data_IF_653529578510
#
_entry.id   IF_653529578510
#
_cell.length_a   1.000
_cell.length_b   1.000
_cell.length_c   1.000
_cell.angle_alpha   90.00
_cell.angle_beta   90.00
_cell.angle_gamma   90.00
#
_symmetry.space_group_name_H-M   'P 1'
#
loop_
_entity.id
_entity.type
_entity.pdbx_description
1 polymer ?
#
# COMPACT_ATOMS: atom_id res chain seq x y z
N UNK A 1 14.56 38.67 33.32
CA UNK A 1 14.31 38.67 31.97
C UNK A 1 14.71 37.94 30.99
N UNK A 2 16.20 37.46 30.82
CA UNK A 2 16.80 37.17 30.06
C UNK A 2 16.23 35.16 30.05
N UNK A 3 15.82 34.75 30.94
CA UNK A 3 15.70 33.70 31.37
C UNK A 3 14.66 32.59 30.78
N UNK A 4 13.38 33.69 30.52
CA UNK A 4 12.57 32.90 29.80
C UNK A 4 12.91 33.65 28.45
N UNK A 5 13.39 34.66 27.54
CA UNK A 5 13.62 34.48 26.56
C UNK A 5 14.32 32.81 25.44
N UNK A 6 15.11 32.74 26.21
CA UNK A 6 15.53 31.25 25.88
C UNK A 6 14.59 30.47 25.62
N UNK A 7 13.68 29.88 26.92
CA UNK A 7 12.78 28.79 26.23
C UNK A 7 11.67 28.84 25.29
N UNK A 8 10.80 29.94 25.20
CA UNK A 8 10.18 30.55 24.67
C UNK A 8 10.47 30.53 23.25
N UNK A 9 11.92 31.28 22.84
CA UNK A 9 12.52 31.40 21.31
C UNK A 9 12.70 29.93 20.96
N UNK A 10 12.76 29.06 22.03
CA UNK A 10 13.40 27.45 21.36
C UNK A 10 11.75 26.70 21.11
N UNK A 11 10.87 27.34 21.69
CA UNK A 11 9.87 26.58 21.60
C UNK A 11 9.13 27.47 20.17
N UNK A 12 9.38 28.51 20.10
CA UNK A 12 8.47 29.37 18.96
C UNK A 12 9.34 28.93 17.42
N UNK A 13 10.51 28.71 17.67
CA UNK A 13 11.41 28.18 16.41
C UNK A 13 11.21 26.60 16.04
N UNK A 14 10.94 25.52 17.08
CA UNK A 14 10.79 24.61 17.07
C UNK A 14 9.26 24.45 15.87
N UNK A 15 8.48 25.12 16.89
CA UNK A 15 6.87 25.46 15.92
C UNK A 15 7.13 25.48 14.52
N UNK A 16 7.85 26.33 14.44
CA UNK A 16 8.18 27.53 13.18
C UNK A 16 8.61 26.65 11.87
N UNK A 17 9.74 25.63 12.34
CA UNK A 17 10.54 25.27 11.43
C UNK A 17 9.38 23.96 11.29
N UNK A 18 8.64 23.39 11.91
CA UNK A 18 7.62 22.42 12.04
C UNK A 18 6.72 22.58 11.10
N UNK A 19 6.33 23.74 11.18
CA UNK A 19 4.91 24.63 10.28
C UNK A 19 5.50 24.53 9.04
N UNK A 20 6.65 25.11 8.53
CA UNK A 20 7.12 25.41 7.22
C UNK A 20 7.49 24.40 6.52
N UNK A 21 7.99 22.88 7.17
CA UNK A 21 7.93 21.94 6.78
C UNK A 21 6.59 21.45 6.23
N UNK A 22 5.86 21.61 6.91
CA UNK A 22 4.15 20.64 6.40
C UNK A 22 3.45 21.37 5.43
N UNK A 23 4.00 23.18 5.39
CA UNK A 23 3.78 23.84 4.85
C UNK A 23 3.92 24.05 2.80
N UNK A 24 5.28 23.38 3.25
CA UNK A 24 6.67 23.30 1.70
C UNK A 24 5.76 22.24 1.52
N UNK A 25 5.66 20.86 2.39
CA UNK A 25 5.35 19.70 2.24
C UNK A 25 3.59 19.69 0.89
N UNK A 26 2.78 20.27 1.63
CA UNK A 26 1.70 20.63 0.96
C UNK A 26 1.86 21.45 -0.23
N UNK A 27 2.61 22.52 -0.50
CA UNK A 27 2.64 23.39 -1.43
C UNK A 27 3.37 23.00 -2.54
N UNK A 28 4.40 21.69 -2.55
CA UNK A 28 4.85 20.89 -3.59
C UNK A 28 3.78 20.02 -3.90
N UNK A 29 3.29 19.32 -3.04
CA UNK A 29 2.07 18.30 -3.60
C UNK A 29 0.84 19.20 -5.06
N UNK A 30 0.63 20.33 -4.11
CA UNK A 30 -0.53 21.16 -4.65
C UNK A 30 0.04 21.80 -6.43
N UNK A 31 1.26 21.96 -6.15
CA UNK A 31 1.85 22.23 -7.63
C UNK A 31 2.58 21.17 -8.65
N UNK A 32 2.01 19.87 -8.00
CA UNK A 32 2.95 18.95 -8.73
C UNK A 32 4.59 18.83 -8.99
N UNK A 33 5.35 19.77 -8.16
CA UNK A 33 6.99 20.10 -8.45
C UNK A 33 7.31 19.50 -7.18
N UNK A 34 6.96 18.07 -6.62
CA UNK A 34 7.82 17.34 -6.26
C UNK A 34 9.27 16.36 -7.04
N UNK A 35 10.24 16.83 -6.27
CA UNK A 35 11.62 16.60 -6.78
C UNK A 35 11.77 15.59 -5.93
N UNK A 36 12.80 14.56 -6.80
CA UNK A 36 13.35 12.91 -5.77
C UNK A 36 14.06 13.47 -4.84
N UNK A 37 14.67 14.44 -5.02
CA UNK A 37 15.76 15.26 -3.33
C UNK A 37 14.62 15.19 -2.33
N UNK A 38 13.57 16.46 -2.69
CA UNK A 38 12.78 16.37 -2.04
C UNK A 38 11.79 15.37 -0.83
N UNK A 39 11.39 14.42 -1.49
CA UNK A 39 10.92 12.80 -0.95
C UNK A 39 12.24 12.36 -0.51
N UNK A 40 13.68 12.16 -0.65
CA UNK A 40 14.52 11.92 -0.01
C UNK A 40 14.66 12.70 1.21
N UNK A 41 14.53 14.07 1.81
CA UNK A 41 14.94 14.81 2.30
C UNK A 41 13.82 15.12 3.63
N UNK A 42 12.65 15.11 2.95
CA UNK A 42 11.61 15.89 4.20
C UNK A 42 11.52 14.48 5.25
N UNK A 43 11.19 13.27 5.01
CA UNK A 43 11.87 12.43 6.18
C UNK A 43 12.44 12.30 7.07
N UNK A 44 13.51 12.07 6.48
CA UNK A 44 15.20 12.85 7.06
C UNK A 44 15.05 13.87 7.92
N UNK A 45 14.43 15.29 7.19
CA UNK A 45 14.78 16.69 8.38
C UNK A 45 13.73 16.08 9.41
N UNK A 46 12.26 16.20 9.26
CA UNK A 46 11.16 15.48 10.21
C UNK A 46 11.64 14.70 11.77
N UNK A 47 12.54 14.24 11.35
CA UNK A 47 13.27 12.80 11.69
C UNK A 47 14.52 13.74 12.86
N UNK A 48 15.06 14.25 12.08
CA UNK A 48 16.44 15.39 12.61
C UNK A 48 15.72 16.22 13.58
N UNK A 49 14.90 16.98 13.44
CA UNK A 49 14.46 18.16 14.41
C UNK A 49 13.57 17.78 15.59
N UNK A 50 13.04 16.52 15.56
CA UNK A 50 12.60 15.63 16.49
C UNK A 50 13.70 15.37 17.14
N UNK A 51 14.41 14.86 16.73
CA UNK A 51 16.07 14.19 17.18
C UNK A 51 16.58 15.50 17.96
N UNK A 52 16.79 16.56 17.14
CA UNK A 52 17.65 17.60 18.15
C UNK A 52 16.98 17.56 19.72
N UNK A 53 15.73 18.09 19.42
CA UNK A 53 14.68 18.39 20.65
C UNK A 53 15.01 17.37 21.85
N UNK A 54 14.97 16.03 21.46
CA UNK A 54 15.26 14.60 22.25
C UNK A 54 16.46 14.66 23.42
N UNK A 55 17.61 15.37 22.35
CA UNK A 55 19.20 15.33 22.52
C UNK A 55 19.39 16.69 23.52
N UNK A 56 18.37 17.41 23.20
CA UNK A 56 18.81 18.94 24.16
C UNK A 56 18.37 18.54 25.47
N UNK A 57 16.81 17.88 25.34
CA UNK A 57 16.20 17.44 26.60
C UNK A 57 16.77 16.69 27.34
N UNK A 58 17.89 15.21 27.08
CA UNK A 58 18.59 14.61 27.57
C UNK A 58 20.50 15.45 28.32
N UNK A 59 20.56 16.12 27.73
CA UNK A 59 22.16 16.89 27.46
C UNK A 59 21.57 17.94 28.91
N UNK A 60 20.26 18.56 29.10
CA UNK A 60 20.10 19.15 29.94
C UNK A 60 19.53 18.35 31.19
N UNK A 61 19.76 17.09 31.24
CA UNK A 61 19.38 16.27 32.29
C UNK A 61 17.43 16.96 33.06
N UNK A 62 16.78 16.93 31.74
CA UNK A 62 15.08 17.49 31.57
C UNK A 62 15.07 15.35 31.50
N UNK A 63 15.07 15.45 30.24
CA UNK A 63 14.77 13.57 30.30
C UNK A 63 16.02 12.46 30.74
N UNK A 64 15.91 11.26 30.67
CA UNK A 64 16.56 9.87 30.62
C UNK A 64 16.56 9.89 29.18
N UNK A 65 18.52 9.26 28.99
CA UNK A 65 19.05 9.02 27.88
C UNK A 65 18.02 7.96 27.31
N UNK A 66 17.05 6.73 28.05
CA UNK A 66 16.56 5.83 27.19
C UNK A 66 15.56 5.94 26.30
N UNK A 67 15.04 7.35 27.06
CA UNK A 67 13.71 7.73 26.13
C UNK A 67 13.98 8.18 24.89
N UNK A 68 14.91 9.34 24.33
CA UNK A 68 15.99 9.74 23.11
C UNK A 68 16.28 8.77 22.54
N UNK A 69 16.83 6.94 23.36
CA UNK A 69 17.06 5.53 22.52
C UNK A 69 15.91 5.10 22.02
N UNK A 70 14.82 5.27 22.83
CA UNK A 70 13.87 4.29 22.75
C UNK A 70 13.16 5.15 21.25
N UNK A 71 12.68 6.40 20.89
CA UNK A 71 12.08 6.99 19.78
C UNK A 71 12.90 6.79 18.92
N UNK A 72 14.84 7.24 18.96
CA UNK A 72 15.73 6.95 17.72
C UNK A 72 15.60 5.34 17.24
N UNK A 73 15.37 4.51 18.47
CA UNK A 73 15.29 3.24 17.82
C UNK A 73 14.00 2.84 16.70
N UNK A 74 13.01 3.33 17.48
CA UNK A 74 11.41 3.11 16.74
C UNK A 74 11.66 4.14 15.29
N UNK A 75 12.49 5.17 15.40
CA UNK A 75 12.35 5.89 14.24
C UNK A 75 13.37 5.13 12.96
N UNK A 76 14.37 4.69 13.19
CA UNK A 76 15.15 3.71 12.36
C UNK A 76 14.45 2.43 11.78
N UNK A 77 14.07 1.84 12.72
CA UNK A 77 13.33 0.68 12.60
C UNK A 77 12.47 0.28 11.65
N UNK A 78 11.49 1.32 11.96
CA UNK A 78 10.45 1.91 11.09
C UNK A 78 10.80 1.88 9.53
N UNK A 79 11.82 2.69 9.53
CA UNK A 79 12.28 3.47 8.16
C UNK A 79 13.12 2.29 7.90
N UNK A 80 13.83 1.35 8.53
CA UNK A 80 14.44 0.15 7.61
C UNK A 80 13.49 -0.61 7.30
N UNK A 81 12.20 -1.09 7.82
CA UNK A 81 11.42 -2.08 7.48
C UNK A 81 10.20 -1.56 5.83
N UNK A 82 10.25 -0.34 6.05
CA UNK A 82 9.92 0.41 4.85
C UNK A 82 10.69 0.19 3.39
N UNK A 83 12.38 0.40 4.19
CA UNK A 83 12.99 0.21 3.26
C UNK A 83 13.06 -1.64 2.29
N UNK A 84 13.29 -2.09 3.42
CA UNK A 84 13.17 -3.04 2.77
C UNK A 84 11.89 -4.45 2.53
N UNK A 85 10.56 -3.62 2.73
CA UNK A 85 9.17 -3.93 2.00
C UNK A 85 9.35 -3.22 0.60
N UNK A 86 10.07 -1.90 0.75
CA UNK A 86 9.89 -1.37 -0.51
C UNK A 86 10.77 -1.94 -2.05
N UNK A 87 11.81 -2.59 -1.28
CA UNK A 87 12.82 -4.02 -2.09
C UNK A 87 11.99 -4.55 -2.22
N UNK A 88 11.07 -5.30 -1.70
CA UNK A 88 10.28 -6.24 -1.60
C UNK A 88 8.74 -5.74 -2.40
N UNK A 89 9.19 -4.71 -3.10
CA UNK A 89 7.93 -4.35 -4.31
C UNK A 89 6.19 -3.97 -3.05
N UNK A 90 6.48 -4.29 -1.70
CA UNK A 90 5.74 -3.93 -0.53
C UNK A 90 5.45 -2.24 -0.19
N UNK A 91 4.53 -1.56 -0.06
CA UNK A 91 4.50 -0.56 0.41
C UNK A 91 3.35 -0.31 1.35
N UNK A 92 3.85 -0.61 2.55
CA UNK A 92 3.63 -0.47 3.95
C UNK A 92 3.05 1.02 4.59
N UNK A 93 2.04 1.03 4.59
CA UNK A 93 1.53 2.38 4.34
C UNK A 93 1.26 3.21 6.21
N UNK A 94 1.07 4.31 6.36
CA UNK A 94 1.49 4.86 7.54
C UNK A 94 0.45 4.55 8.56
N UNK A 95 0.14 3.54 8.95
CA UNK A 95 -1.24 3.31 10.15
C UNK A 95 -1.43 4.37 10.95
N UNK A 96 -2.81 4.56 11.51
CA UNK A 96 -3.37 5.49 12.16
C UNK A 96 -2.61 6.13 13.80
N UNK A 97 -1.79 4.92 14.19
CA UNK A 97 -1.36 4.76 15.45
C UNK A 97 0.06 5.33 14.90
N UNK A 98 0.99 5.40 13.98
CA UNK A 98 1.88 6.02 13.32
C UNK A 98 1.93 7.63 13.27
N UNK A 99 0.01 7.99 12.73
CA UNK A 99 0.23 9.17 13.16
C UNK A 99 -0.15 9.77 14.38
N UNK A 100 -0.60 9.28 15.12
CA UNK A 100 -1.23 9.75 16.12
C UNK A 100 -0.34 9.77 17.72
N UNK A 101 1.28 8.67 17.10
CA UNK A 101 2.47 8.63 17.78
C UNK A 101 2.92 10.55 17.56
N UNK A 102 3.00 10.69 15.76
CA UNK A 102 3.96 12.14 15.85
C UNK A 102 2.99 13.09 16.49
N UNK A 103 1.84 13.05 16.24
CA UNK A 103 1.41 14.24 17.33
C UNK A 103 1.31 14.54 18.22
N UNK A 104 1.56 13.19 19.19
CA UNK A 104 1.38 13.19 20.87
C UNK A 104 2.77 13.91 21.00
N UNK A 105 4.17 13.28 20.57
CA UNK A 105 5.20 13.44 20.52
C UNK A 105 5.95 14.99 20.54
N UNK A 106 5.32 15.52 19.22
CA UNK A 106 5.14 17.09 19.28
C UNK A 106 4.63 18.17 19.89
N UNK A 107 3.16 17.31 20.35
CA UNK A 107 2.63 18.23 21.75
C UNK A 107 3.91 18.29 22.95
N UNK A 108 4.21 16.54 23.07
CA UNK A 108 5.36 16.97 24.56
C UNK A 108 6.66 17.86 24.34
N UNK A 109 6.94 17.31 23.52
CA UNK A 109 8.51 18.40 23.01
C UNK A 109 7.96 19.75 23.09
N UNK A 110 6.66 20.63 22.64
CA UNK A 110 6.37 21.60 23.14
C UNK A 110 6.42 22.45 24.51
N UNK A 111 5.78 20.99 25.42
CA UNK A 111 5.39 21.06 26.93
C UNK A 111 6.18 21.24 27.22
N UNK A 112 7.44 20.52 27.18
CA UNK A 112 8.99 20.63 28.09
C UNK A 112 9.67 21.53 27.59
N UNK A 113 9.30 21.93 26.75
CA UNK A 113 10.08 22.95 26.33
C UNK A 113 9.66 24.53 26.78
N UNK A 114 8.42 24.76 27.05
CA UNK A 114 7.64 25.78 27.98
C UNK A 114 7.65 25.83 29.70
N UNK A 115 8.21 24.52 29.68
CA UNK A 115 7.70 23.86 31.27
C UNK A 115 8.38 25.38 31.53
N UNK A 116 9.81 25.83 31.94
CA UNK A 116 10.50 26.81 32.36
C UNK A 116 9.48 28.23 32.86
N UNK A 117 8.28 28.38 31.40
CA UNK A 117 7.74 29.40 31.04
C UNK A 117 6.43 29.24 32.00
N UNK A 118 5.50 28.02 32.18
CA UNK A 118 4.81 27.70 32.43
C UNK A 118 5.59 27.82 34.77
N UNK A 119 6.55 27.35 34.88
CA UNK A 119 6.87 27.46 36.25
C UNK A 119 6.99 28.46 36.50
N UNK A 120 7.27 29.78 35.91
CA UNK A 120 7.62 31.41 36.40
C UNK A 120 5.81 31.98 36.75
N UNK A 121 5.59 31.60 35.16
CA UNK A 121 3.64 32.18 35.21
C UNK A 121 2.98 31.01 36.36
N UNK A 122 2.93 30.05 36.29
CA UNK A 122 1.78 29.62 37.43
C UNK A 122 3.10 29.13 38.93
N UNK A 123 3.56 29.20 39.79
CA UNK A 123 4.19 28.65 41.05
C UNK A 123 3.86 28.10 41.76
N UNK A 124 2.65 28.58 41.94
CA UNK A 124 1.77 27.06 42.81
C UNK A 124 1.58 26.21 42.34
N UNK A 125 1.35 25.85 40.82
CA UNK A 125 1.00 24.57 40.66
C UNK A 125 2.09 23.84 39.09
N UNK A 126 3.54 23.96 40.08
CA UNK A 126 4.80 23.54 39.22
C UNK A 126 4.18 21.86 39.34
N UNK A 127 4.16 21.20 40.41
CA UNK A 127 3.97 19.60 40.02
C UNK A 127 2.96 19.65 39.47
N UNK A 128 2.25 20.28 39.16
CA UNK A 128 0.66 19.55 38.46
C UNK A 128 1.17 19.69 37.08
N UNK A 129 1.93 20.90 36.76
CA UNK A 129 2.69 20.92 34.94
C UNK A 129 3.57 20.01 34.84
N UNK A 130 4.45 20.09 35.92
CA UNK A 130 5.63 18.57 35.37
C UNK A 130 5.09 17.41 35.53
N UNK A 131 3.92 16.97 36.10
CA UNK A 131 3.20 15.62 36.44
C UNK A 131 2.67 15.78 34.78
N UNK A 132 2.00 16.46 34.31
CA UNK A 132 0.88 16.77 33.03
C UNK A 132 1.72 16.39 31.80
N UNK A 133 3.22 16.93 31.82
CA UNK A 133 3.84 17.27 30.75
C UNK A 133 4.51 15.56 30.99
N UNK A 134 5.27 14.87 31.61
CA UNK A 134 5.45 13.63 31.83
C UNK A 134 4.44 12.66 31.47
N UNK A 135 2.68 12.89 31.94
CA UNK A 135 1.79 11.94 31.51
C UNK A 135 1.97 11.91 29.91
N UNK A 136 1.91 13.55 29.31
CA UNK A 136 1.92 13.03 27.72
C UNK A 136 3.06 12.30 26.97
N UNK A 137 3.92 12.70 27.46
CA UNK A 137 5.55 12.27 27.37
C UNK A 137 4.89 10.35 27.09
N UNK A 138 4.71 9.59 28.64
CA UNK A 138 4.63 8.39 28.41
C UNK A 138 3.54 8.19 27.92
N UNK A 139 2.60 8.51 27.27
CA UNK A 139 1.02 8.56 26.26
C UNK A 139 1.95 8.39 25.01
N UNK A 140 2.86 9.23 24.47
CA UNK A 140 3.84 9.26 22.92
C UNK A 140 4.47 7.85 23.33
N UNK A 141 4.99 7.54 24.23
CA UNK A 141 5.79 6.83 24.34
C UNK A 141 5.24 5.37 24.21
N UNK A 142 4.17 4.96 25.09
CA UNK A 142 3.41 4.20 24.45
C UNK A 142 2.70 3.75 23.08
N UNK A 143 2.47 5.05 22.57
CA UNK A 143 1.90 5.01 21.39
C UNK A 143 2.93 4.65 20.71
N UNK A 144 4.06 4.78 20.65
CA UNK A 144 5.46 4.49 19.88
C UNK A 144 5.63 3.19 19.91
N UNK A 145 5.91 2.27 21.25
CA UNK A 145 5.50 0.76 21.21
C UNK A 145 4.72 -0.06 20.21
N UNK A 146 3.65 0.66 20.65
CA UNK A 146 2.49 0.18 19.79
C UNK A 146 2.41 0.43 18.36
N UNK A 147 2.77 1.60 17.76
CA UNK A 147 2.99 1.93 17.03
C UNK A 147 4.50 1.03 16.24
N UNK A 148 4.83 0.51 16.73
CA UNK A 148 6.31 -0.12 16.97
C UNK A 148 6.33 -1.41 16.07
N UNK A 149 5.29 -2.22 17.40
CA UNK A 149 4.42 -3.59 17.38
C UNK A 149 3.94 -3.56 16.30
N UNK A 150 2.71 -2.65 15.97
CA UNK A 150 1.70 -2.67 14.48
C UNK A 150 2.73 -3.24 13.20
N UNK A 151 3.94 -1.72 13.31
CA UNK A 151 4.80 -1.92 12.12
C UNK A 151 5.50 -3.23 11.93
N UNK A 152 6.26 -4.28 12.80
CA UNK A 152 6.37 -5.49 12.96
C UNK A 152 5.20 -6.62 12.55
N UNK A 153 4.23 -6.60 13.13
CA UNK A 153 3.17 -7.16 12.73
C UNK A 153 3.10 -7.59 11.56
N UNK A 154 2.68 -6.42 10.77
CA UNK A 154 2.30 -5.85 9.21
C UNK A 154 3.36 -6.23 8.35
N UNK A 155 4.91 -6.41 8.87
CA UNK A 155 6.08 -6.48 8.17
C UNK A 155 6.67 -8.17 8.51
N UNK A 156 5.89 -8.97 9.25
CA UNK A 156 6.58 -10.36 9.43
C UNK A 156 6.40 -10.94 8.56
N UNK A 157 5.81 -10.77 7.56
CA UNK A 157 5.99 -11.70 6.22
C UNK A 157 6.78 -11.21 5.22
N UNK A 158 7.74 -9.91 5.08
CA UNK A 158 8.36 -10.02 5.24
C UNK A 158 10.34 -9.72 5.48
N UNK A 159 10.11 -10.35 6.95
CA UNK A 159 11.23 -10.05 7.90
C UNK A 159 11.58 -11.74 8.04
N UNK A 160 10.39 -12.65 8.03
CA UNK A 160 10.62 -13.86 8.52
C UNK A 160 10.36 -14.81 7.69
N UNK A 161 9.79 -15.03 6.54
CA UNK A 161 9.55 -15.41 4.79
C UNK A 161 8.30 -16.20 5.65
N UNK A 162 7.33 -16.37 7.13
CA UNK A 162 6.39 -16.66 7.15
C UNK A 162 5.14 -15.70 7.21
N UNK A 163 4.51 -15.70 6.27
CA UNK A 163 3.11 -14.99 5.86
C UNK A 163 2.34 -15.83 7.00
N UNK A 164 1.27 -14.92 7.98
CA UNK A 164 0.13 -15.19 8.61
C UNK A 164 -0.19 -15.87 6.82
N UNK A 165 -0.84 -17.52 7.06
CA UNK A 165 -1.66 -18.18 6.07
C UNK A 165 -3.32 -17.40 6.08
N UNK A 166 -3.57 -16.04 5.64
CA UNK A 166 -4.77 -16.17 4.55
C UNK A 166 -4.31 -17.63 3.77
N UNK A 167 -5.71 -17.85 3.51
CA UNK A 167 -5.38 -19.35 3.18
C UNK A 167 -4.39 -19.36 1.82
N UNK A 168 -3.79 -20.23 2.48
CA UNK A 168 -2.25 -20.80 1.30
C UNK A 168 -2.16 -20.95 -0.15
N UNK A 169 -2.59 -19.16 -0.74
CA UNK A 169 -2.81 -19.01 -2.03
C UNK A 169 -1.32 -19.38 -2.45
N UNK A 170 -0.82 -20.96 -2.60
CA UNK A 170 0.17 -21.74 -3.51
C UNK A 170 0.21 -20.52 -4.93
N UNK A 171 0.56 -19.50 -4.53
CA UNK A 171 0.65 -18.76 -6.00
C UNK A 171 2.33 -18.42 -6.62
N UNK A 172 2.40 -18.99 -7.64
CA UNK A 172 3.97 -18.47 -8.05
C UNK A 172 4.07 -17.77 -8.75
N UNK A 173 4.71 -16.32 -8.16
CA UNK A 173 4.93 -15.11 -8.87
C UNK A 173 5.61 -15.38 -10.17
N UNK A 174 5.31 -15.55 -10.92
CA UNK A 174 6.15 -15.42 -12.41
C UNK A 174 6.42 -14.04 -13.36
N UNK A 175 7.08 -12.91 -12.25
CA UNK A 175 7.75 -12.36 -13.11
C UNK A 175 8.25 -12.08 -14.44
N UNK A 176 7.56 -12.48 -15.49
CA UNK A 176 7.94 -11.99 -17.26
C UNK A 176 8.88 -10.75 -17.16
N UNK A 177 9.99 -10.96 -17.66
CA UNK A 177 10.30 -9.47 -17.66
C UNK A 177 9.65 -8.91 -18.44
N UNK A 178 9.13 -7.82 -17.75
CA UNK A 178 8.08 -6.30 -18.26
C UNK A 178 7.85 -6.45 -20.07
N UNK A 179 6.71 -7.30 -20.68
CA UNK A 179 6.03 -7.24 -21.73
C UNK A 179 4.96 -6.23 -21.96
N UNK A 180 5.46 -5.10 -22.80
CA UNK A 180 4.62 -4.57 -23.59
C UNK A 180 3.81 -5.69 -24.75
N UNK A 181 2.97 -5.53 -24.81
CA UNK A 181 2.79 -6.20 -26.50
C UNK A 181 1.90 -5.65 -27.24
N UNK A 182 2.08 -5.83 -28.66
CA UNK A 182 1.38 -4.71 -29.56
C UNK A 182 0.08 -4.82 -29.17
N UNK A 183 -0.57 -3.66 -29.96
CA UNK A 183 -2.29 -3.41 -29.66
C UNK A 183 -2.59 -4.64 -30.21
N UNK A 184 -3.72 -5.38 -29.95
CA UNK A 184 -4.57 -6.19 -31.03
C UNK A 184 -5.80 -5.66 -31.55
N UNK A 185 -5.91 -6.45 -32.66
CA UNK A 185 -7.24 -5.60 -33.29
C UNK A 185 -8.38 -6.57 -32.96
N UNK A 186 -9.51 -6.47 -32.95
CA UNK A 186 -10.78 -6.80 -32.73
C UNK A 186 -10.91 -8.18 -33.22
N UNK A 187 -10.59 -8.63 -34.27
CA UNK A 187 -10.44 -9.87 -35.31
C UNK A 187 -9.21 -10.90 -34.25
N UNK A 188 -8.53 -10.72 -34.14
CA UNK A 188 -7.51 -11.20 -33.18
C UNK A 188 -8.04 -11.32 -31.86
N UNK A 189 -8.91 -10.34 -31.07
CA UNK A 189 -9.13 -10.95 -29.74
C UNK A 189 -10.52 -12.03 -30.12
N UNK A 190 -11.33 -11.71 -31.03
CA UNK A 190 -12.69 -12.65 -31.51
C UNK A 190 -11.44 -14.05 -31.97
N UNK A 191 -10.58 -14.39 -32.78
CA UNK A 191 -10.21 -15.51 -32.85
C UNK A 191 -9.47 -16.39 -31.61
N UNK A 192 -8.97 -15.12 -31.02
CA UNK A 192 -8.25 -15.38 -29.10
C UNK A 192 -9.35 -16.16 -28.71
N UNK A 193 -10.49 -15.68 -28.78
CA UNK A 193 -11.80 -16.28 -27.72
C UNK A 193 -12.25 -17.26 -27.98
N UNK A 194 -12.42 -17.21 -29.58
CA UNK A 194 -13.05 -18.37 -30.22
C UNK A 194 -12.16 -19.95 -30.27
N UNK A 195 -10.70 -20.08 -30.12
CA UNK A 195 -9.74 -21.21 -29.80
C UNK A 195 -9.91 -21.41 -28.26
N UNK A 196 -10.11 -20.36 -27.27
CA UNK A 196 -10.57 -20.36 -25.85
C UNK A 196 -11.76 -21.50 -25.46
N UNK A 197 -12.84 -21.40 -26.32
CA UNK A 197 -13.81 -21.26 -26.52
C UNK A 197 -14.58 -22.94 -26.74
N UNK A 198 -13.67 -23.17 -27.67
CA UNK A 198 -13.24 -24.66 -28.47
C UNK A 198 -12.83 -25.25 -27.64
N UNK A 199 -11.02 -25.00 -27.05
CA UNK A 199 -10.59 -25.78 -26.18
C UNK A 199 -11.47 -26.09 -25.29
N UNK A 200 -11.64 -25.57 -24.06
CA UNK A 200 -12.44 -25.25 -23.05
C UNK A 200 -13.69 -26.25 -23.83
N UNK A 201 -14.50 -25.97 -24.27
CA UNK A 201 -15.69 -27.16 -24.62
C UNK A 201 -14.79 -28.32 -25.22
N UNK A 202 -13.86 -29.07 -25.70
CA UNK A 202 -13.33 -30.35 -25.44
C UNK A 202 -12.73 -30.64 -24.50
N UNK A 203 -12.18 -29.92 -23.70
CA UNK A 203 -12.10 -30.26 -22.45
C UNK A 203 -12.89 -30.75 -21.36
N UNK A 204 -14.17 -30.20 -21.46
CA UNK A 204 -15.20 -29.88 -20.63
C UNK A 204 -14.83 -28.88 -19.36
N UNK A 205 -13.86 -27.65 -19.53
CA UNK A 205 -13.18 -27.11 -18.48
C UNK A 205 -14.29 -25.70 -18.64
N UNK A 206 -14.91 -25.50 -17.50
CA UNK A 206 -15.32 -24.09 -17.28
C UNK A 206 -14.65 -22.48 -16.71
N UNK A 207 -14.40 -21.65 -17.49
CA UNK A 207 -14.07 -20.36 -16.86
C UNK A 207 -15.29 -19.22 -16.31
N UNK A 208 -14.59 -18.56 -15.59
CA UNK A 208 -14.79 -17.35 -14.99
C UNK A 208 -14.07 -16.31 -14.94
N UNK A 209 -14.24 -14.94 -15.15
CA UNK A 209 -13.72 -13.74 -14.95
C UNK A 209 -13.89 -12.71 -13.51
N UNK A 210 -12.88 -12.41 -13.45
CA UNK A 210 -13.13 -11.14 -12.37
C UNK A 210 -12.14 -10.06 -12.40
N UNK A 211 -12.83 -8.66 -12.92
CA UNK A 211 -12.40 -7.45 -13.64
C UNK A 211 -12.93 -6.41 -12.53
N UNK A 212 -11.45 -6.05 -12.93
CA UNK A 212 -11.32 -4.27 -11.99
C UNK A 212 -10.79 -3.43 -13.47
N UNK A 213 -9.76 -3.10 -13.69
CA UNK A 213 -9.72 -1.76 -14.65
C UNK A 213 -10.23 -2.46 -16.26
N UNK A 214 -10.64 -3.72 -16.44
CA UNK A 214 -11.13 -3.56 -17.50
C UNK A 214 -12.69 -3.77 -17.65
N UNK A 215 -13.24 -3.30 -16.64
CA UNK A 215 -14.71 -3.55 -16.40
C UNK A 215 -15.67 -4.21 -17.51
N UNK A 216 -15.28 -5.04 -17.71
CA UNK A 216 -15.98 -6.72 -18.16
C UNK A 216 -15.91 -6.61 -20.00
N UNK A 217 -14.58 -6.31 -20.07
CA UNK A 217 -14.22 -6.66 -21.46
C UNK A 217 -13.50 -7.94 -21.78
N UNK A 218 -13.15 -8.80 -20.31
CA UNK A 218 -12.45 -10.17 -20.78
C UNK A 218 -14.17 -10.85 -20.90
N UNK A 219 -15.21 -10.75 -20.27
CA UNK A 219 -16.15 -11.44 -20.46
C UNK A 219 -16.68 -11.11 -21.89
N UNK A 220 -17.12 -9.62 -22.25
CA UNK A 220 -17.61 -9.55 -23.40
C UNK A 220 -16.96 -10.07 -24.49
N UNK A 221 -15.47 -10.26 -24.43
CA UNK A 221 -14.91 -11.10 -25.59
C UNK A 221 -15.34 -12.44 -25.51
N UNK A 222 -15.23 -12.91 -24.80
CA UNK A 222 -15.40 -14.18 -24.51
C UNK A 222 -16.98 -14.77 -25.03
N UNK A 223 -18.07 -14.23 -24.19
CA UNK A 223 -19.27 -14.07 -25.01
C UNK A 223 -19.81 -13.68 -26.07
N UNK A 224 -18.46 -13.13 -27.03
CA UNK A 224 -18.65 -12.53 -28.85
C UNK A 224 -19.16 -13.94 -29.42
N UNK A 225 -18.96 -15.16 -28.88
CA UNK A 225 -18.14 -16.77 -29.79
C UNK A 225 -19.18 -17.01 -29.18
N UNK A 226 -20.38 -17.73 -30.37
CA UNK A 226 -21.56 -18.43 -30.42
C UNK A 226 -20.65 -19.79 -29.69
N UNK A 227 -22.19 -20.11 -28.54
CA UNK A 227 -21.55 -21.17 -27.55
C UNK A 227 -21.33 -21.02 -26.29
N UNK A 228 -20.18 -20.20 -26.26
CA UNK A 228 -19.52 -20.05 -24.65
C UNK A 228 -20.01 -19.94 -23.64
N UNK A 229 -21.66 -19.91 -23.57
CA UNK A 229 -22.74 -20.45 -22.83
C UNK A 229 -22.25 -21.65 -22.33
N UNK A 230 -21.64 -22.47 -22.84
CA UNK A 230 -21.48 -24.13 -22.42
C UNK A 230 -20.63 -24.03 -21.48
N UNK A 231 -18.99 -23.03 -21.46
CA UNK A 231 -17.53 -22.79 -20.84
C UNK A 231 -17.89 -21.87 -19.75
N UNK A 232 -18.16 -20.93 -20.21
CA UNK A 232 -17.83 -19.33 -19.63
C UNK A 232 -19.63 -18.96 -18.51
N UNK A 233 -19.22 -19.55 -17.44
CA UNK A 233 -20.22 -19.12 -15.74
C UNK A 233 -20.44 -18.04 -15.21
N UNK A 234 -19.81 -16.77 -16.09
CA UNK A 234 -19.98 -15.65 -15.68
C UNK A 234 -18.52 -14.99 -14.85
N UNK A 235 -18.89 -13.48 -14.76
CA UNK A 235 -17.83 -12.77 -14.17
C UNK A 235 -18.49 -11.94 -13.17
N UNK A 236 -17.50 -11.45 -12.22
CA UNK A 236 -17.41 -9.86 -11.92
C UNK A 236 -16.80 -9.14 -12.00
N UNK A 237 -17.53 -7.66 -11.93
CA UNK A 237 -17.21 -6.73 -11.74
C UNK A 237 -16.92 -5.72 -10.64
N UNK A 238 -15.56 -5.45 -10.35
CA UNK A 238 -15.35 -5.28 -9.16
C UNK A 238 -14.26 -4.37 -9.04
N UNK A 239 -15.04 -3.07 -9.16
CA UNK A 239 -14.44 -2.04 -9.78
C UNK A 239 -14.06 -1.25 -8.55
N UNK A 240 -14.50 -1.00 -7.63
CA UNK A 240 -14.79 -0.15 -6.12
C UNK A 240 -13.68 -1.25 -5.45
N UNK A 241 -13.09 -1.12 -4.44
CA UNK A 241 -11.90 -1.65 -3.66
C UNK A 241 -12.92 -2.51 -2.98
N UNK A 242 -13.60 -2.15 -2.12
CA UNK A 242 -14.79 -3.02 -1.01
C UNK A 242 -15.30 -3.86 -1.74
N UNK A 243 -15.62 -3.71 -3.06
CA UNK A 243 -15.93 -4.83 -3.82
C UNK A 243 -15.45 -6.11 -4.21
N UNK A 244 -13.87 -5.93 -4.32
CA UNK A 244 -13.24 -7.03 -3.91
C UNK A 244 -13.39 -8.41 -2.76
N UNK A 245 -13.55 -7.65 -1.98
CA UNK A 245 -14.23 -8.27 -0.64
C UNK A 245 -15.22 -8.66 -0.48
N UNK A 246 -16.40 -7.89 -0.38
CA UNK A 246 -17.77 -7.71 -0.50
C UNK A 246 -18.33 -9.26 -1.61
N UNK A 247 -18.02 -8.90 -2.98
CA UNK A 247 -18.25 -9.82 -4.20
C UNK A 247 -17.70 -11.67 -3.84
N UNK A 248 -16.06 -11.43 -3.73
CA UNK A 248 -14.81 -12.48 -4.48
C UNK A 248 -14.36 -12.90 -2.97
N UNK A 249 -14.38 -11.96 -1.84
CA UNK A 249 -13.59 -12.56 -0.53
C UNK A 249 -12.69 -11.95 -0.55
N UNK A 250 -11.60 -11.14 -1.11
CA UNK A 250 -10.11 -10.88 -1.22
C UNK A 250 -10.39 -10.22 0.31
N UNK A 251 -9.37 -10.57 0.39
CA UNK A 251 -8.95 -10.12 2.04
C UNK A 251 -8.96 -9.00 2.50
N UNK A 252 -9.69 -8.06 3.34
CA UNK A 252 -9.26 -6.79 3.61
C UNK A 252 -8.55 -6.31 3.98
N UNK A 253 -7.91 -6.58 5.08
CA UNK A 253 -6.78 -6.17 5.34
C UNK A 253 -5.62 -5.91 4.49
N UNK A 254 -5.58 -6.96 3.39
CA UNK A 254 -4.48 -6.55 2.30
C UNK A 254 -5.31 -5.83 1.63
N UNK A 255 -6.22 -5.72 1.37
CA UNK A 255 -6.48 -3.79 0.22
C UNK A 255 -6.34 -2.82 1.22
N UNK A 256 -6.50 -2.84 2.40
CA UNK A 256 -6.19 -1.39 3.05
C UNK A 256 -4.87 -1.43 3.57
N UNK A 257 -3.71 -2.55 3.00
CA UNK A 257 -2.86 -2.30 3.56
C UNK A 257 -2.01 -2.21 1.99
N UNK A 258 -2.46 -2.82 1.11
CA UNK A 258 -1.44 -2.93 -0.27
C UNK A 258 -2.05 -2.15 -0.99
N UNK A 259 -3.31 -1.70 -1.41
CA UNK A 259 -4.46 -0.75 -2.28
C UNK A 259 -5.26 -2.33 -2.87
N UNK A 260 -5.73 -2.02 -4.08
CA UNK A 260 -6.30 -3.09 -4.94
C UNK A 260 -5.81 -3.33 -5.89
N UNK A 261 -4.23 -2.77 -6.39
CA UNK A 261 -3.65 -3.03 -7.64
C UNK A 261 -2.50 -3.78 -6.87
N UNK A 262 -2.49 -5.12 -6.08
CA UNK A 262 -1.75 -5.95 -5.73
C UNK A 262 -1.55 -7.56 -6.11
N UNK A 263 -0.50 -8.02 -6.18
CA UNK A 263 -0.51 -9.51 -6.74
C UNK A 263 -1.34 -10.34 -5.68
N UNK A 264 -1.33 -10.47 -4.76
CA UNK A 264 -2.03 -11.34 -3.34
C UNK A 264 -3.61 -11.02 -3.60
N UNK A 265 -3.98 -9.63 -4.17
CA UNK A 265 -5.20 -8.94 -4.67
C UNK A 265 -5.79 -9.60 -5.77
N UNK A 266 -4.80 -9.54 -6.77
CA UNK A 266 -5.36 -10.23 -8.01
C UNK A 266 -5.21 -11.64 -7.73
N UNK A 267 -4.93 -12.83 -7.24
CA UNK A 267 -4.77 -13.74 -6.99
C UNK A 267 -6.24 -14.25 -5.95
N UNK A 268 -6.50 -13.49 -5.23
CA UNK A 268 -7.66 -13.58 -4.33
C UNK A 268 -9.05 -13.52 -5.06
N UNK A 269 -8.98 -12.44 -5.89
CA UNK A 269 -9.93 -12.42 -7.11
C UNK A 269 -10.30 -13.36 -7.93
N UNK A 270 -8.73 -13.90 -8.25
CA UNK A 270 -8.90 -15.06 -9.31
C UNK A 270 -9.70 -16.64 -8.20
N UNK A 271 -9.10 -16.68 -7.37
CA UNK A 271 -9.71 -17.66 -6.42
C UNK A 271 -10.89 -17.62 -6.19
N UNK A 272 -10.79 -16.35 -5.89
CA UNK A 272 -12.74 -16.17 -5.34
C UNK A 272 -13.47 -16.27 -6.48
N UNK A 273 -13.55 -15.41 -7.28
CA UNK A 273 -14.28 -15.81 -9.45
C UNK A 273 -14.34 -17.49 -9.12
N UNK A 274 -13.36 -18.08 -9.61
CA UNK A 274 -13.94 -19.39 -9.29
C UNK A 274 -14.52 -20.30 -8.51
N UNK A 275 -14.16 -20.00 -7.50
CA UNK A 275 -15.09 -20.52 -6.31
C UNK A 275 -16.23 -20.33 -6.50
N UNK A 276 -16.84 -18.52 -6.84
CA UNK A 276 -18.15 -17.98 -6.82
C UNK A 276 -19.03 -18.41 -7.51
N UNK A 277 -18.61 -19.06 -8.95
CA UNK A 277 -18.86 -19.22 -9.90
C UNK A 277 -19.48 -20.75 -10.26
N UNK A 278 -18.01 -21.32 -9.39
CA UNK A 278 -17.99 -23.18 -9.52
C UNK A 278 -17.28 -23.11 -11.13
N UNK A 279 -15.94 -22.49 -11.07
CA UNK A 279 -15.61 -22.50 -12.42
C UNK A 279 -14.01 -23.22 -12.17
N UNK A 280 -13.62 -24.26 -13.06
CA UNK A 280 -12.56 -24.85 -13.29
C UNK A 280 -11.07 -23.69 -13.08
N UNK A 281 -11.21 -22.72 -13.74
CA UNK A 281 -10.25 -21.66 -14.19
C UNK A 281 -11.03 -20.22 -13.79
N UNK A 282 -10.55 -19.56 -13.04
CA UNK A 282 -11.09 -18.21 -12.84
C UNK A 282 -9.65 -17.42 -13.37
N UNK A 283 -9.83 -16.15 -13.89
CA UNK A 283 -9.38 -14.73 -14.59
C UNK A 283 -9.35 -13.89 -13.91
N UNK A 284 -8.34 -13.33 -12.97
CA UNK A 284 -8.79 -11.95 -12.75
C UNK A 284 -7.07 -10.79 -12.91
N UNK A 285 -8.31 -9.29 -13.28
CA UNK A 285 -7.48 -8.59 -13.57
C UNK A 285 -7.32 -7.39 -12.30
N UNK A 286 -6.29 -6.79 -11.85
CA UNK A 286 -6.44 -5.40 -11.55
C UNK A 286 -5.25 -4.63 -11.83
N UNK A 287 -5.19 -2.98 -11.42
CA UNK A 287 -4.29 -2.36 -12.41
C UNK A 287 -4.97 -1.07 -12.54
N UNK A 288 -3.88 -0.33 -13.21
CA UNK A 288 -3.48 0.95 -13.05
C UNK A 288 -3.65 1.76 -14.91
N UNK A 289 -4.97 1.83 -15.53
CA UNK A 289 -5.31 2.01 -16.88
C UNK A 289 -5.05 3.66 -17.26
N UNK A 290 -4.54 4.33 -16.07
CA UNK A 290 -4.34 5.67 -16.73
C UNK A 290 -5.57 6.69 -16.91
N UNK A 291 -5.19 8.05 -17.41
CA UNK A 291 -3.79 8.73 -17.17
C UNK A 291 -3.55 9.20 -16.11
N UNK A 292 -4.02 8.85 -14.65
CA UNK A 292 -3.54 9.24 -13.31
C UNK A 292 -3.59 7.77 -12.81
N UNK A 293 -4.03 8.03 -11.80
CA UNK A 293 -4.05 6.98 -10.24
C UNK A 293 -2.55 5.62 -9.97
N UNK A 294 -1.54 6.58 -10.29
CA UNK A 294 -0.48 5.98 -9.98
C UNK A 294 0.11 6.24 -8.61
N UNK A 295 0.41 5.04 -7.89
CA UNK A 295 0.57 5.08 -6.64
C UNK A 295 2.30 4.33 -6.69
N UNK A 296 2.80 5.19 -5.73
CA UNK A 296 4.38 4.83 -4.97
C UNK A 296 4.92 3.53 -5.88
N UNK A 297 5.98 3.04 -6.68
CA UNK A 297 6.64 1.89 -7.40
C UNK A 297 5.25 1.16 -8.61
N UNK A 298 4.01 1.72 -8.66
CA UNK A 298 3.01 1.10 -9.50
C UNK A 298 3.03 2.65 -10.42
N UNK A 299 3.52 2.70 -11.40
CA UNK A 299 3.27 3.49 -12.15
C UNK A 299 1.44 3.44 -13.27
N UNK A 300 1.44 4.44 -14.19
CA UNK A 300 0.31 4.03 -15.38
C UNK A 300 0.85 2.92 -15.95
N UNK A 301 -0.36 1.80 -16.24
CA UNK A 301 0.02 0.54 -17.08
C UNK A 301 0.86 -0.35 -16.08
N UNK A 302 0.55 -0.22 -15.13
CA UNK A 302 0.78 -1.65 -13.89
C UNK A 302 -0.13 -2.27 -13.40
N UNK A 303 0.04 -3.43 -14.41
CA UNK A 303 -1.06 -4.58 -14.35
C UNK A 303 -0.80 -5.64 -13.67
N UNK A 304 -1.53 -6.23 -12.86
CA UNK A 304 -1.43 -7.78 -12.51
C UNK A 304 -2.54 -8.50 -13.14
N UNK A 305 -2.31 -9.90 -13.64
CA UNK A 305 -3.08 -10.41 -14.34
C UNK A 305 -3.12 -12.39 -13.31
N UNK A 306 -3.94 -12.65 -12.89
CA UNK A 306 -3.67 -14.02 -12.09
C UNK A 306 -4.96 -14.72 -12.62
N UNK A 307 -4.27 -16.04 -12.56
CA UNK A 307 -5.16 -17.25 -13.03
C UNK A 307 -5.12 -18.47 -11.93
N UNK A 308 -6.28 -18.87 -11.70
CA UNK A 308 -6.31 -19.80 -11.07
C UNK A 308 -6.62 -20.59 -12.19
N UNK A 309 -5.91 -22.10 -11.46
CA UNK A 309 -6.40 -23.19 -12.14
C UNK A 309 -5.65 -24.67 -11.29
N UNK A 310 -6.15 -25.61 -11.34
CA UNK A 310 -6.01 -27.12 -10.40
C UNK A 310 -5.11 -26.73 -9.73
N UNK A 311 -6.01 -25.59 -8.69
CA UNK A 311 -5.86 -25.57 -7.20
C UNK A 311 -4.86 -24.88 -6.88
N UNK A 312 -4.31 -23.90 -8.18
CA UNK A 312 -3.01 -23.19 -7.95
C UNK A 312 -3.54 -21.87 -8.53
N UNK A 313 -2.83 -20.81 -8.10
CA UNK A 313 -2.90 -19.37 -8.72
C UNK A 313 -1.53 -18.82 -8.68
N UNK A 314 -1.69 -18.69 -10.06
CA UNK A 314 -0.08 -18.00 -11.06
C UNK A 314 -0.84 -16.43 -11.44
N UNK A 315 0.05 -15.39 -10.56
CA UNK A 315 -0.23 -14.25 -11.12
C UNK A 315 1.06 -13.75 -11.98
N UNK A 316 1.00 -12.58 -12.97
CA UNK A 316 1.64 -12.37 -13.58
C UNK A 316 2.06 -10.70 -13.83
N UNK A 317 2.80 -10.31 -13.37
CA UNK A 317 2.89 -8.69 -13.36
C UNK A 317 3.22 -8.15 -14.97
N UNK A 318 2.12 -6.97 -15.61
CA UNK A 318 2.35 -6.46 -17.26
C UNK A 318 2.92 -4.73 -16.87
N UNK A 319 3.71 -3.95 -17.56
CA UNK A 319 3.70 -2.74 -17.77
C UNK A 319 3.43 -2.20 -19.19
N UNK A 320 2.56 -2.01 -19.15
CA UNK A 320 1.82 -1.43 -20.54
C UNK A 320 2.21 0.22 -21.07
N UNK A 321 2.48 0.29 -22.42
CA UNK A 321 1.81 1.46 -22.37
C UNK A 321 1.17 2.42 -23.30
N UNK A 322 0.84 3.18 -23.41
CA UNK A 322 -0.09 3.73 -24.11
C UNK A 322 -1.20 4.32 -23.27
N UNK A 323 -2.39 4.71 -23.87
CA UNK A 323 -3.63 5.61 -23.77
C UNK A 323 -4.23 4.40 -22.42
N UNK A 324 -5.38 4.78 -21.70
CA UNK A 324 -6.18 4.12 -20.63
C UNK A 324 -7.19 3.11 -21.61
N UNK A 325 -7.61 3.19 -23.10
CA UNK A 325 -7.76 2.13 -23.86
C UNK A 325 -7.11 1.36 -24.28
N UNK A 326 -5.69 1.85 -24.68
CA UNK A 326 -4.87 0.51 -25.28
C UNK A 326 -4.28 -0.53 -24.07
N UNK A 327 -4.25 0.09 -22.83
CA UNK A 327 -4.02 -0.42 -21.60
C UNK A 327 -4.77 -0.93 -21.62
N UNK A 328 -6.24 -1.08 -21.48
CA UNK A 328 -7.17 -2.09 -21.07
C UNK A 328 -7.16 -3.19 -22.18
N UNK A 329 -7.14 -2.97 -23.44
CA UNK A 329 -6.89 -3.86 -24.87
C UNK A 329 -6.05 -4.95 -24.38
N UNK A 330 -4.96 -4.28 -24.11
CA UNK A 330 -3.37 -5.39 -23.53
C UNK A 330 -3.75 -5.85 -22.45
N UNK A 331 -4.47 -5.70 -21.68
CA UNK A 331 -4.93 -6.30 -20.35
C UNK A 331 -5.88 -7.78 -20.68
N UNK A 332 -6.88 -7.34 -21.39
CA UNK A 332 -7.84 -8.21 -22.51
C UNK A 332 -6.76 -9.23 -23.04
N UNK A 333 -5.84 -8.59 -23.98
CA UNK A 333 -5.11 -10.08 -24.74
C UNK A 333 -4.35 -10.54 -24.16
N UNK A 334 -3.82 -9.72 -23.23
CA UNK A 334 -2.92 -11.06 -22.13
C UNK A 334 -3.51 -11.86 -21.19
N UNK A 335 -4.44 -11.86 -20.40
CA UNK A 335 -5.73 -12.25 -19.89
C UNK A 335 -5.86 -13.51 -20.76
N UNK A 336 -6.41 -13.66 -21.66
CA UNK A 336 -6.89 -14.64 -22.52
C UNK A 336 -5.90 -15.62 -23.26
N UNK A 337 -4.83 -15.12 -23.67
CA UNK A 337 -3.44 -16.12 -23.53
C UNK A 337 -3.16 -16.63 -22.92
N UNK A 338 -3.10 -15.86 -21.15
CA UNK A 338 -2.76 -17.10 -20.22
C UNK A 338 -3.64 -18.16 -19.96
N UNK A 339 -5.42 -17.76 -20.56
CA UNK A 339 -6.30 -18.83 -20.24
C UNK A 339 -6.09 -19.73 -21.13
N UNK A 340 -5.63 -19.41 -22.64
CA UNK A 340 -5.42 -20.54 -23.87
C UNK A 340 -3.86 -21.33 -23.61
N UNK A 341 -3.38 -21.18 -22.50
CA UNK A 341 -2.04 -21.87 -22.12
C UNK A 341 -2.51 -22.14 -21.21
N UNK A 342 -2.94 -22.12 -20.10
CA UNK A 342 -3.46 -23.04 -19.19
C UNK A 342 -4.41 -24.33 -19.63
N UNK A 343 -5.21 -23.48 -20.54
CA UNK A 343 -5.90 -24.71 -21.22
C UNK A 343 -5.34 -25.91 -21.85
N UNK A 344 -4.54 -25.56 -23.05
CA UNK A 344 -3.22 -26.59 -23.27
C UNK A 344 -2.35 -27.14 -22.70
N UNK A 345 -2.10 -26.63 -21.02
CA UNK A 345 -1.27 -27.77 -20.39
C UNK A 345 -1.83 -28.36 -19.23
N UNK A 346 -4.01 -28.59 -19.72
CA UNK A 346 -4.50 -29.41 -19.05
C UNK A 346 -4.76 -30.73 -19.89
#
# INVERSE_FOLDING_TARGET
>A
MGAYIKPISASLLFVAISFTDFVDGYLARKRNEVTNFGKFMDPLADKLLVFAAFLAFTENAILPAWVCLLVLFRELLVSGLRMLAATSGLVIAAGWSGKAKTVTQMIAIVLFLMEPCFFALFPQITTQIHIFNWFVLVVSLVLTVVSMIDYFAKSGSVLFGEGEQGPSLDYVERVPNLIDCALPNSEELYMLAKDIISIASHKNVTLSTAESLTAGMIGTTLTSVSGSSSVYRGGAITYATSTKHDVLGVDEGRLESFGPVDPCVAAGMANGVANKFGANIGVAVTGIAGPGGEEEGKPVGTVYVALYSLNKTYVYRYQFSGSRHEVRVKTVYCALNLVKDALNSL
#
